data_IF_727743377029
#
_entry.id   IF_727743377029
#
_cell.length_a   1.000
_cell.length_b   1.000
_cell.length_c   1.000
_cell.angle_alpha   90.00
_cell.angle_beta   90.00
_cell.angle_gamma   90.00
#
_symmetry.space_group_name_H-M   'P 1'
#
loop_
_entity.id
_entity.type
_entity.pdbx_description
1 polymer ?
#
# COMPACT_ATOMS: atom_id res chain seq x y z
N UNK A 1 18.75 -1.70 -0.97
CA UNK A 1 18.22 -2.03 0.43
C UNK A 1 16.71 -2.07 0.19
N UNK A 2 15.89 -2.64 0.91
CA UNK A 2 14.36 -2.99 0.63
C UNK A 2 13.67 -2.05 1.77
N UNK A 3 12.27 -1.08 1.78
CA UNK A 3 11.67 -0.31 2.77
C UNK A 3 10.64 -0.61 2.69
N UNK A 4 9.79 -1.10 3.63
CA UNK A 4 8.29 -1.00 3.76
C UNK A 4 7.90 -0.82 4.77
N UNK A 5 6.76 0.00 4.20
CA UNK A 5 5.45 0.91 4.53
C UNK A 5 4.13 0.63 4.69
N UNK A 6 3.85 0.58 6.50
CA UNK A 6 2.65 -0.34 6.02
C UNK A 6 1.66 0.97 6.68
N UNK A 7 0.32 0.80 5.95
CA UNK A 7 -0.44 1.75 5.83
C UNK A 7 -1.88 1.50 6.56
N UNK A 8 -2.50 2.05 6.54
CA UNK A 8 -4.00 1.50 7.34
C UNK A 8 -5.25 2.84 6.72
N UNK A 9 -6.21 2.73 6.44
CA UNK A 9 -7.09 3.47 6.16
C UNK A 9 -8.28 3.59 7.20
N UNK A 10 -9.15 4.74 7.13
CA UNK A 10 -9.96 4.91 7.93
C UNK A 10 -11.44 4.05 7.98
N UNK A 11 -11.22 3.26 6.67
CA UNK A 11 -12.38 2.37 6.52
C UNK A 11 -11.89 1.08 6.91
N UNK A 12 -10.83 0.79 7.44
CA UNK A 12 -10.37 -1.14 8.17
C UNK A 12 -9.57 -1.36 6.62
N UNK A 13 -8.95 -0.35 5.35
CA UNK A 13 -8.18 -1.30 4.39
C UNK A 13 -6.93 -1.50 5.41
N UNK A 14 -6.19 -2.52 4.82
CA UNK A 14 -4.53 -2.16 5.39
C UNK A 14 -3.82 -2.24 3.84
N UNK A 15 -2.69 -1.31 3.55
CA UNK A 15 -1.68 -1.52 2.64
C UNK A 15 -0.34 -1.81 3.44
N UNK A 16 0.55 -2.24 2.35
CA UNK A 16 2.17 -2.29 2.45
C UNK A 16 2.78 -2.58 1.05
N UNK A 17 3.27 -0.89 0.75
CA UNK A 17 4.24 -0.67 0.01
C UNK A 17 5.99 -1.21 0.22
N UNK A 18 6.23 -2.02 -0.79
CA UNK A 18 7.34 -2.50 -0.19
C UNK A 18 8.61 -2.02 -1.81
N UNK A 19 9.28 -1.09 -1.10
CA UNK A 19 10.30 -0.39 -2.19
C UNK A 19 11.64 -0.89 -2.16
N UNK A 20 12.42 -1.30 -3.32
CA UNK A 20 13.86 -1.57 -3.60
C UNK A 20 14.47 -1.38 -4.41
N UNK A 21 15.15 -1.23 -4.76
CA UNK A 21 16.23 -1.00 -5.50
C UNK A 21 15.64 -0.82 -7.40
N UNK A 22 15.26 -1.79 -7.25
CA UNK A 22 14.40 -1.65 -8.83
C UNK A 22 12.64 -2.41 -9.00
N UNK A 23 12.62 -1.90 -7.80
CA UNK A 23 11.04 -1.89 -8.15
C UNK A 23 9.97 -1.61 -7.03
N UNK A 24 8.98 -0.85 -7.01
CA UNK A 24 8.04 -0.73 -6.02
C UNK A 24 6.59 -1.64 -6.17
N UNK A 25 6.16 -2.28 -5.22
CA UNK A 25 5.11 -3.19 -5.25
C UNK A 25 4.09 -2.76 -3.48
N UNK A 26 2.94 -2.88 -4.41
CA UNK A 26 1.95 -2.35 -3.68
C UNK A 26 1.14 -4.21 -3.01
N UNK A 27 0.74 -3.96 -2.27
CA UNK A 27 -0.21 -4.94 -1.68
C UNK A 27 -1.42 -4.45 -0.77
N UNK A 28 -2.45 -4.94 -1.05
CA UNK A 28 -3.92 -4.06 -0.17
C UNK A 28 -4.68 -5.65 0.43
N UNK A 29 -5.27 -4.98 1.43
CA UNK A 29 -6.50 -6.12 1.50
C UNK A 29 -7.55 -4.84 2.46
N UNK A 30 -8.57 -5.61 2.37
CA UNK A 30 -9.82 -5.06 2.68
C UNK A 30 -9.89 -5.13 4.65
N UNK A 31 -10.76 -4.97 4.69
CA UNK A 31 -11.18 -5.35 6.57
C UNK A 31 -11.44 -6.62 7.29
N UNK A 32 -11.53 -7.38 6.15
CA UNK A 32 -11.96 -8.57 6.26
C UNK A 32 -10.91 -9.75 5.81
N UNK A 33 -9.97 -9.09 4.99
CA UNK A 33 -8.93 -9.74 4.99
C UNK A 33 -8.63 -10.13 3.81
N UNK A 34 -9.31 -10.17 2.54
CA UNK A 34 -9.16 -10.20 1.37
C UNK A 34 -8.60 -9.67 0.86
N UNK A 35 -7.78 -9.83 0.04
CA UNK A 35 -7.05 -9.02 -0.82
C UNK A 35 -7.35 -8.55 -2.19
N UNK A 36 -6.73 -7.00 -2.14
CA UNK A 36 -7.60 -6.23 -2.93
C UNK A 36 -6.59 -5.98 -4.28
N UNK A 37 -5.19 -5.44 -3.62
CA UNK A 37 -4.48 -5.61 -4.69
C UNK A 37 -3.38 -6.92 -4.37
N UNK A 38 -2.56 -7.27 -5.28
CA UNK A 38 -1.80 -8.25 -4.80
C UNK A 38 -0.26 -8.27 -5.45
N UNK A 39 0.40 -7.57 -5.18
CA UNK A 39 1.99 -7.38 -5.64
C UNK A 39 2.13 -7.00 -6.93
N UNK A 40 1.31 -5.92 -6.95
CA UNK A 40 1.05 -4.78 -8.02
C UNK A 40 2.87 -3.93 -7.98
N UNK A 41 3.16 -3.57 -9.28
CA UNK A 41 4.40 -2.95 -9.47
C UNK A 41 3.95 -2.06 -10.19
N UNK A 42 4.50 -1.15 -9.39
CA UNK A 42 4.65 0.70 -9.56
C UNK A 42 5.89 1.30 -10.16
N UNK A 43 6.09 2.10 -10.60
CA UNK A 43 7.39 3.15 -10.76
C UNK A 43 7.98 3.73 -10.11
N UNK A 44 7.25 4.00 -9.02
CA UNK A 44 7.53 5.18 -7.75
C UNK A 44 6.87 4.82 -6.48
N UNK A 45 7.40 5.13 -5.13
CA UNK A 45 6.77 5.31 -4.39
C UNK A 45 4.88 6.03 -4.44
N UNK A 46 5.13 7.10 -5.09
CA UNK A 46 4.14 7.85 -5.02
C UNK A 46 3.14 7.86 -6.44
N UNK A 47 3.23 6.84 -7.09
CA UNK A 47 2.40 6.01 -7.67
C UNK A 47 1.09 5.08 -7.07
N UNK A 48 2.25 4.56 -6.21
CA UNK A 48 1.73 3.61 -5.04
C UNK A 48 0.67 4.01 -4.62
N UNK A 49 1.15 5.29 -3.87
CA UNK A 49 0.26 5.92 -3.16
C UNK A 49 -1.11 6.75 -3.77
N UNK A 50 -0.53 6.93 -4.52
CA UNK A 50 -1.95 7.43 -5.97
C UNK A 50 -3.13 6.45 -6.10
N UNK A 51 -2.41 5.35 -6.18
CA UNK A 51 -3.57 4.36 -6.15
C UNK A 51 -4.28 4.06 -4.83
N UNK A 52 -3.39 3.92 -3.59
CA UNK A 52 -4.21 4.23 -2.25
C UNK A 52 -5.39 4.66 -2.62
N UNK A 53 -4.77 6.34 -2.95
CA UNK A 53 -6.11 7.43 -3.01
C UNK A 53 -7.23 7.08 -4.17
N UNK A 54 -7.31 6.47 -4.96
CA UNK A 54 -8.10 5.88 -5.62
C UNK A 54 -9.00 4.81 -5.47
N UNK A 55 -8.88 4.17 -4.48
CA UNK A 55 -9.52 3.13 -3.40
C UNK A 55 -10.47 4.03 -2.31
N UNK A 56 -10.44 5.29 -2.56
CA UNK A 56 -11.27 6.04 -1.40
C UNK A 56 -10.30 5.73 0.37
N UNK A 57 -11.10 6.74 0.92
CA UNK A 57 -10.74 6.56 2.63
C UNK A 57 -9.33 7.26 2.84
N UNK A 58 -9.25 7.88 3.96
CA UNK A 58 -7.67 8.44 4.56
C UNK A 58 -6.65 7.25 4.87
N UNK A 59 -6.15 7.52 4.15
CA UNK A 59 -4.60 7.02 4.57
C UNK A 59 -3.38 7.22 5.55
N UNK A 60 -3.22 6.65 6.38
CA UNK A 60 -2.40 6.75 7.31
C UNK A 60 -0.95 5.85 7.66
N UNK A 61 0.06 6.15 7.91
CA UNK A 61 1.34 4.80 8.07
C UNK A 61 0.82 4.62 9.20
N UNK A 62 1.80 3.19 9.52
CA UNK A 62 1.66 2.42 10.95
C UNK A 62 2.77 2.79 11.09
N UNK A 63 3.31 3.05 12.41
CA UNK A 63 4.77 3.51 12.99
C UNK A 63 4.63 2.26 14.08
N UNK A 64 5.63 0.99 14.23
CA UNK A 64 6.12 0.41 15.24
C UNK A 64 6.65 0.79 16.10
#
# INVERSE_FOLDING_TARGET
>A
MVSIINYKSDNGMTAVIKSSHYSVMLYVKDKDGNIIIDNKPYSGVISAKNALRKLGGNWETIEE
#
